data_IF_552525930992
#
_entry.id   IF_552525930992
#
_cell.length_a   1.000
_cell.length_b   1.000
_cell.length_c   1.000
_cell.angle_alpha   90.00
_cell.angle_beta   90.00
_cell.angle_gamma   90.00
#
_symmetry.space_group_name_H-M   'P 1'
#
loop_
_entity.id
_entity.type
_entity.pdbx_description
1 polymer ?
#
# COMPACT_ATOMS: atom_id res chain seq x y z
N UNK A 1 63.19 11.13 50.66
CA UNK A 1 61.94 11.76 49.89
C UNK A 1 61.57 10.88 48.40
N UNK A 2 60.27 10.15 48.48
CA UNK A 2 59.78 9.52 47.90
C UNK A 2 58.77 10.13 47.13
N UNK A 3 58.46 10.73 46.07
CA UNK A 3 57.37 10.90 45.02
C UNK A 3 56.69 9.88 44.42
N UNK A 4 55.03 9.86 44.77
CA UNK A 4 54.55 8.96 44.55
C UNK A 4 53.32 9.67 43.69
N UNK A 5 53.73 8.60 42.14
CA UNK A 5 52.69 9.56 40.74
C UNK A 5 51.53 8.33 41.14
N UNK A 6 50.41 9.04 41.07
CA UNK A 6 49.19 8.82 41.24
C UNK A 6 48.93 8.75 39.60
N UNK A 7 48.69 8.00 39.13
CA UNK A 7 48.17 7.43 38.03
C UNK A 7 46.52 7.42 38.12
N UNK A 8 45.94 8.71 37.18
CA UNK A 8 44.28 8.34 37.30
C UNK A 8 43.78 7.50 36.21
N UNK A 9 43.74 6.63 35.79
CA UNK A 9 42.76 5.43 35.60
C UNK A 9 41.28 6.17 34.94
N UNK A 10 41.21 6.86 33.99
CA UNK A 10 39.93 6.86 33.39
C UNK A 10 38.76 5.84 32.84
N UNK A 11 38.12 4.87 33.64
CA UNK A 11 37.27 4.25 32.96
C UNK A 11 36.36 5.00 32.30
N UNK A 12 36.30 4.74 30.58
CA UNK A 12 34.99 4.70 30.12
C UNK A 12 33.97 3.83 29.99
N UNK A 13 33.01 4.09 30.49
CA UNK A 13 31.79 3.32 30.24
C UNK A 13 31.06 3.16 29.10
N UNK A 14 31.11 2.40 28.28
CA UNK A 14 30.38 2.32 27.08
C UNK A 14 29.11 1.73 27.72
N UNK A 15 28.08 2.85 27.44
CA UNK A 15 26.84 2.19 27.52
C UNK A 15 26.26 1.38 26.66
N UNK A 16 25.99 0.47 26.90
CA UNK A 16 25.08 -0.39 25.52
C UNK A 16 23.53 -0.36 25.75
N UNK A 17 23.55 0.84 24.54
CA UNK A 17 22.20 0.98 24.31
C UNK A 17 21.05 -0.42 24.07
N UNK A 18 21.06 -1.26 24.09
CA UNK A 18 19.87 -2.41 23.94
C UNK A 18 19.01 -1.66 23.64
N UNK A 19 18.65 -1.76 22.08
CA UNK A 19 17.74 -1.30 21.32
C UNK A 19 16.70 -2.80 21.65
N UNK A 20 15.82 -2.40 22.50
CA UNK A 20 15.00 -3.60 22.55
C UNK A 20 14.59 -3.59 21.07
N UNK A 21 14.41 -4.83 20.15
CA UNK A 21 13.26 -5.29 19.39
C UNK A 21 12.27 -5.86 19.98
N UNK A 22 11.24 -4.04 20.02
CA UNK A 22 9.71 -5.15 20.53
C UNK A 22 9.37 -5.76 19.20
N UNK A 23 9.44 -7.19 19.44
CA UNK A 23 8.65 -8.19 18.75
C UNK A 23 7.42 -7.67 18.96
N UNK A 24 6.91 -7.38 18.05
CA UNK A 24 5.35 -6.68 17.90
C UNK A 24 4.61 -8.72 17.66
N UNK A 25 4.35 -9.00 18.83
CA UNK A 25 2.95 -9.92 18.33
C UNK A 25 1.93 -10.00 18.51
N UNK A 26 1.53 -9.03 17.72
CA UNK A 26 0.14 -8.14 16.94
C UNK A 26 -0.64 -9.06 16.21
N UNK A 27 -1.62 -9.85 16.46
CA UNK A 27 -1.85 -10.76 15.12
C UNK A 27 -2.91 -9.83 14.28
N UNK A 28 -2.81 -8.39 14.42
CA UNK A 28 -3.51 -7.42 13.59
C UNK A 28 -2.85 -7.10 12.34
N UNK A 29 -3.60 -6.57 11.51
CA UNK A 29 -3.12 -5.62 10.27
C UNK A 29 -2.40 -4.77 10.25
N UNK A 30 -1.28 -4.16 9.62
CA UNK A 30 -0.33 -3.03 10.15
C UNK A 30 -0.94 -1.79 9.18
N UNK A 31 -2.40 -1.63 9.09
CA UNK A 31 -3.35 -0.53 9.15
C UNK A 31 -4.04 -0.82 7.95
N UNK A 32 -4.74 0.44 7.71
CA UNK A 32 -6.17 0.37 7.00
C UNK A 32 -5.99 1.04 5.89
N UNK A 33 -6.28 0.91 4.67
CA UNK A 33 -5.69 1.45 3.66
C UNK A 33 -7.50 2.04 3.09
N UNK A 34 -7.85 3.14 2.87
CA UNK A 34 -8.81 3.81 2.51
C UNK A 34 -8.64 4.09 1.14
N UNK A 35 -9.48 3.12 -0.03
CA UNK A 35 -8.85 3.97 -1.14
C UNK A 35 -10.46 4.33 -2.18
N UNK A 36 -10.60 5.69 -2.77
CA UNK A 36 -11.18 5.91 -3.81
C UNK A 36 -11.03 5.85 -5.30
N UNK A 37 -10.95 4.85 -5.94
CA UNK A 37 -11.10 4.35 -7.56
C UNK A 37 -12.40 5.06 -8.25
N UNK A 38 -11.64 5.86 -8.86
CA UNK A 38 -12.34 6.50 -9.51
C UNK A 38 -12.66 6.80 -10.90
N UNK A 39 -14.18 6.62 -11.84
CA UNK A 39 -14.27 6.85 -12.77
C UNK A 39 -14.39 8.60 -13.31
N UNK A 40 -13.24 8.54 -14.53
CA UNK A 40 -13.15 9.43 -15.14
C UNK A 40 -13.57 10.08 -16.41
N UNK A 41 -13.79 10.68 -17.08
CA UNK A 41 -13.70 11.06 -18.46
C UNK A 41 -12.39 11.18 -18.77
N UNK A 42 -11.81 10.67 -19.77
CA UNK A 42 -10.49 10.95 -20.28
C UNK A 42 -10.20 12.17 -20.65
N UNK A 43 -11.05 12.51 -21.34
CA UNK A 43 -10.96 14.50 -22.00
C UNK A 43 -10.94 15.12 -20.94
N UNK A 44 -10.82 14.80 -19.84
CA UNK A 44 -11.32 16.01 -18.68
C UNK A 44 -10.36 15.36 -17.58
N UNK A 45 -10.20 14.02 -17.11
CA UNK A 45 -9.53 13.75 -16.19
C UNK A 45 -8.22 14.23 -15.88
N UNK A 46 -7.34 14.95 -16.27
CA UNK A 46 -6.55 15.82 -16.21
C UNK A 46 -6.64 17.44 -14.97
N UNK A 47 -8.38 17.47 -15.07
CA UNK A 47 -8.74 18.40 -14.06
C UNK A 47 -8.89 18.05 -12.52
N UNK A 48 -8.64 16.67 -12.26
CA UNK A 48 -8.43 15.63 -11.57
C UNK A 48 -6.99 15.80 -10.94
N UNK A 49 -6.14 15.53 -11.83
CA UNK A 49 -4.42 15.63 -11.79
C UNK A 49 -4.26 16.84 -11.04
N UNK A 50 -5.08 18.55 -11.74
CA UNK A 50 -4.77 19.52 -10.86
C UNK A 50 -5.48 19.53 -9.97
N UNK A 51 -6.68 19.30 -9.28
CA UNK A 51 -7.18 19.52 -8.40
C UNK A 51 -6.10 18.55 -7.25
N UNK A 52 -5.70 16.94 -7.61
CA UNK A 52 -5.23 17.13 -6.31
C UNK A 52 -3.40 17.83 -5.97
N UNK A 53 -2.49 18.00 -7.08
CA UNK A 53 -1.22 19.08 -7.27
C UNK A 53 -1.46 20.09 -6.24
N UNK A 54 -2.59 20.90 -6.73
CA UNK A 54 -3.22 22.27 -6.06
C UNK A 54 -3.60 22.18 -5.02
N UNK A 55 -4.55 21.63 -4.63
CA UNK A 55 -5.74 21.38 -3.24
C UNK A 55 -5.01 20.57 -2.14
N UNK A 56 -4.73 19.01 -2.74
CA UNK A 56 -4.76 18.02 -2.12
C UNK A 56 -3.32 17.67 -1.05
N UNK A 57 -2.47 17.73 -2.25
CA UNK A 57 -1.32 17.11 -1.88
C UNK A 57 -0.80 17.42 -0.61
N UNK A 58 -0.58 18.92 -0.25
CA UNK A 58 -0.23 19.68 0.36
C UNK A 58 -0.88 19.09 1.87
N UNK A 59 -2.38 18.89 2.10
CA UNK A 59 -2.84 18.66 3.00
C UNK A 59 -2.25 17.17 3.71
N UNK A 60 -2.85 16.34 2.25
CA UNK A 60 -1.99 15.40 2.48
C UNK A 60 -0.80 14.87 3.16
N UNK A 61 0.06 15.51 2.67
CA UNK A 61 1.63 15.26 3.11
C UNK A 61 1.72 15.56 4.30
N UNK A 62 1.14 16.87 4.49
CA UNK A 62 1.13 17.19 6.01
C UNK A 62 0.77 16.51 7.17
N UNK A 63 -0.50 15.66 6.75
CA UNK A 63 -1.18 15.17 7.43
C UNK A 63 -0.31 13.45 7.90
N UNK A 64 0.51 13.65 6.95
CA UNK A 64 1.58 11.84 7.08
C UNK A 64 2.53 13.00 7.84
N UNK A 65 3.22 13.84 7.56
CA UNK A 65 3.94 14.76 8.51
C UNK A 65 3.86 14.80 10.31
N UNK A 66 2.58 14.80 10.20
CA UNK A 66 1.78 15.26 11.38
C UNK A 66 1.48 13.60 12.15
N UNK A 67 1.85 12.81 11.48
CA UNK A 67 1.69 11.17 12.36
C UNK A 67 0.02 10.30 12.53
N UNK A 68 -0.78 11.47 11.92
CA UNK A 68 -2.24 11.45 11.35
C UNK A 68 -2.80 9.86 10.47
N UNK A 69 -1.69 10.22 9.37
CA UNK A 69 -1.99 9.29 8.31
C UNK A 69 -0.46 8.33 8.62
N UNK A 70 -0.31 7.29 7.99
CA UNK A 70 0.69 6.02 7.82
C UNK A 70 1.77 6.66 6.90
N UNK A 71 0.67 6.58 5.63
CA UNK A 71 1.01 6.82 4.17
C UNK A 71 -0.27 7.55 3.24
N UNK A 72 -0.20 8.31 2.03
CA UNK A 72 -1.12 8.50 1.40
C UNK A 72 -0.37 8.21 0.08
N UNK A 73 -1.61 8.27 -1.05
CA UNK A 73 -0.64 7.64 -2.63
C UNK A 73 -1.90 8.33 -3.64
N UNK A 74 -1.42 9.54 -4.61
CA UNK A 74 -2.44 9.24 -5.92
C UNK A 74 -1.71 8.49 -7.33
N UNK A 75 -2.47 7.55 -7.83
CA UNK A 75 -2.11 6.60 -8.94
C UNK A 75 -3.12 6.80 -9.97
N UNK A 76 -2.41 7.05 -11.62
CA UNK A 76 -2.79 7.22 -12.41
C UNK A 76 -3.04 6.22 -13.34
N UNK A 77 -3.71 5.98 -14.01
CA UNK A 77 -4.24 4.72 -14.90
C UNK A 77 -3.36 4.49 -16.15
N UNK A 78 -2.84 3.30 -16.23
CA UNK A 78 -1.72 3.19 -17.36
C UNK A 78 -2.24 1.88 -18.12
N UNK A 79 -2.62 0.53 -17.58
CA UNK A 79 -3.36 -0.44 -18.35
C UNK A 79 -4.15 -1.29 -17.07
N UNK A 80 -5.41 -1.90 -17.95
CA UNK A 80 -6.41 -2.57 -17.21
C UNK A 80 -7.68 -2.40 -17.06
N UNK A 81 -8.52 -2.43 -15.89
CA UNK A 81 -10.04 -2.11 -15.96
C UNK A 81 -10.38 -0.64 -16.23
N UNK A 82 -11.80 -0.48 -15.45
CA UNK A 82 -12.50 0.67 -15.51
C UNK A 82 -11.81 1.57 -14.75
N UNK A 83 -11.26 1.87 -13.52
CA UNK A 83 -10.84 2.91 -13.16
C UNK A 83 -9.67 4.21 -13.41
N UNK A 84 -9.59 4.95 -13.72
CA UNK A 84 -9.10 6.04 -14.19
C UNK A 84 -8.03 6.28 -13.27
N UNK A 85 -8.25 6.42 -12.44
CA UNK A 85 -7.33 7.40 -11.10
C UNK A 85 -7.92 6.32 -9.51
N UNK A 86 -6.85 6.50 -9.04
CA UNK A 86 -7.12 5.73 -7.63
C UNK A 86 -6.04 6.75 -6.30
N UNK A 87 -6.95 6.96 -5.41
CA UNK A 87 -6.35 7.90 -4.14
C UNK A 87 -6.48 7.10 -3.16
N UNK A 88 -5.00 7.01 -2.45
CA UNK A 88 -5.60 6.14 -1.03
C UNK A 88 -4.94 6.86 0.19
N UNK A 89 -5.31 6.49 1.79
CA UNK A 89 -4.71 6.85 2.51
C UNK A 89 -4.69 6.00 3.78
N UNK A 90 -3.02 5.24 4.60
CA UNK A 90 -3.40 4.45 5.17
C UNK A 90 -3.51 5.26 6.68
N UNK A 91 -4.47 4.50 7.68
CA UNK A 91 -4.83 4.81 9.07
C UNK A 91 -4.34 3.69 9.95
N UNK A 92 -3.86 3.79 11.12
CA UNK A 92 -3.59 2.75 11.83
C UNK A 92 -4.75 1.65 12.44
N UNK A 93 -6.01 2.86 12.41
CA UNK A 93 -7.20 1.69 12.64
C UNK A 93 -8.31 1.92 11.56
N UNK A 94 -9.44 1.06 11.53
CA UNK A 94 -10.49 1.16 10.12
C UNK A 94 -11.00 2.70 10.47
N UNK A 95 -11.19 3.11 12.43
CA UNK A 95 -11.65 3.74 12.71
C UNK A 95 -11.44 5.54 12.29
N UNK A 96 -9.80 5.09 12.24
CA UNK A 96 -9.34 6.84 11.58
C UNK A 96 -9.36 6.62 10.53
N UNK A 97 -9.70 5.70 9.08
CA UNK A 97 -9.83 5.27 7.81
C UNK A 97 -10.42 6.32 7.87
N UNK A 98 -12.22 5.66 8.30
CA UNK A 98 -12.92 6.45 7.88
C UNK A 98 -12.92 8.01 8.58
N UNK A 99 -12.65 8.51 9.75
CA UNK A 99 -12.41 9.58 10.22
C UNK A 99 -11.52 10.55 9.33
N UNK A 100 -10.49 9.87 9.40
CA UNK A 100 -9.15 10.66 8.30
C UNK A 100 -9.92 11.47 7.08
N UNK A 101 -11.11 9.97 6.32
CA UNK A 101 -11.41 10.67 5.12
C UNK A 101 -12.51 11.87 4.90
N UNK A 102 -13.27 11.62 6.18
CA UNK A 102 -13.80 13.00 6.13
C UNK A 102 -13.34 14.46 6.66
N UNK A 103 -12.37 14.35 7.28
CA UNK A 103 -11.66 15.26 7.99
C UNK A 103 -10.47 16.04 7.15
N UNK A 104 -9.98 15.29 6.30
CA UNK A 104 -8.86 15.49 5.34
C UNK A 104 -9.98 16.64 4.59
N UNK A 105 -10.68 16.18 3.40
CA UNK A 105 -11.81 16.85 3.04
C UNK A 105 -12.65 17.70 2.70
N UNK A 106 -12.79 17.68 4.01
CA UNK A 106 -13.37 19.09 4.91
C UNK A 106 -11.93 20.12 5.25
N UNK A 107 -10.96 19.56 5.38
CA UNK A 107 -9.90 20.68 5.29
C UNK A 107 -9.48 21.01 4.26
N UNK A 108 -9.65 20.11 3.33
CA UNK A 108 -9.03 20.59 1.63
C UNK A 108 -9.97 21.35 0.81
N UNK A 109 -11.17 21.60 1.21
CA UNK A 109 -12.43 22.22 0.39
C UNK A 109 -13.53 23.41 1.62
N UNK A 110 -12.42 23.36 2.88
CA UNK A 110 -13.25 24.44 3.65
C UNK A 110 -13.77 25.74 2.93
N UNK A 111 -12.90 26.14 2.02
CA UNK A 111 -12.71 27.51 1.45
C UNK A 111 -12.52 27.64 0.21
N UNK A 112 -12.41 26.21 -0.59
CA UNK A 112 -12.25 26.15 -2.34
C UNK A 112 -12.96 24.94 -2.96
N UNK A 113 -14.60 25.33 -3.24
CA UNK A 113 -15.68 24.50 -3.59
C UNK A 113 -15.35 24.22 -5.31
N UNK A 114 -14.57 25.25 -5.77
CA UNK A 114 -13.89 25.18 -7.11
C UNK A 114 -13.34 24.10 -7.43
N UNK A 115 -12.41 23.62 -6.50
CA UNK A 115 -11.07 22.65 -7.09
C UNK A 115 -12.08 21.65 -6.91
N UNK A 116 -12.72 20.85 -5.60
CA UNK A 116 -13.79 19.83 -5.37
C UNK A 116 -14.99 19.79 -6.67
N UNK A 117 -15.47 21.09 -7.12
CA UNK A 117 -16.31 20.83 -8.42
C UNK A 117 -15.26 20.40 -9.56
N UNK A 118 -14.41 21.06 -9.84
CA UNK A 118 -13.58 20.49 -10.94
C UNK A 118 -13.56 19.16 -10.95
N UNK A 119 -12.72 18.56 -9.35
CA UNK A 119 -12.91 17.05 -9.59
C UNK A 119 -13.97 16.44 -9.61
N UNK A 120 -15.14 16.38 -8.91
CA UNK A 120 -15.98 15.84 -9.54
C UNK A 120 -16.75 15.90 -10.93
N UNK A 121 -16.57 16.88 -11.42
CA UNK A 121 -16.79 16.87 -13.08
C UNK A 121 -16.04 16.31 -13.53
N UNK A 122 -15.38 16.02 -13.86
CA UNK A 122 -14.06 14.78 -14.58
C UNK A 122 -14.16 13.47 -14.07
N UNK A 123 -14.41 13.38 -12.84
CA UNK A 123 -14.59 11.96 -12.26
C UNK A 123 -15.82 11.93 -11.07
N UNK A 124 -16.90 11.37 -12.40
CA UNK A 124 -18.30 11.82 -12.23
C UNK A 124 -18.79 10.71 -10.82
N UNK A 125 -18.20 9.62 -10.69
CA UNK A 125 -18.52 8.62 -10.38
C UNK A 125 -16.88 7.72 -9.64
N UNK A 126 -17.27 6.87 -9.00
CA UNK A 126 -16.26 6.06 -7.76
C UNK A 126 -16.79 4.68 -7.59
N UNK A 127 -15.77 4.30 -6.62
CA UNK A 127 -15.89 3.05 -6.16
C UNK A 127 -14.73 3.15 -4.63
N UNK A 128 -15.63 3.48 -3.55
CA UNK A 128 -14.52 3.22 -2.51
C UNK A 128 -14.32 1.94 -1.93
N UNK A 129 -13.21 1.47 -1.44
CA UNK A 129 -12.92 0.44 -0.65
C UNK A 129 -12.12 0.47 0.63
N UNK A 130 -12.49 -0.04 1.80
CA UNK A 130 -11.17 -0.36 2.89
C UNK A 130 -10.68 -1.93 3.08
N UNK A 131 -9.73 -1.87 2.58
CA UNK A 131 -8.80 -2.66 2.86
C UNK A 131 -7.73 -2.68 4.43
N UNK A 132 -7.51 -4.09 4.70
CA UNK A 132 -6.58 -4.63 5.79
C UNK A 132 -5.58 -4.82 4.97
N UNK A 133 -4.32 -4.12 5.72
CA UNK A 133 -2.75 -4.35 5.28
C UNK A 133 -2.39 -6.20 5.72
N UNK A 134 -2.55 -7.05 5.55
CA UNK A 134 -2.40 -8.64 6.45
C UNK A 134 -0.68 -8.72 6.08
N UNK A 135 -0.17 -8.47 5.19
CA UNK A 135 0.97 -9.04 4.45
C UNK A 135 1.87 -8.39 3.27
N UNK A 136 3.09 -8.22 3.65
CA UNK A 136 3.79 -7.06 2.49
C UNK A 136 4.95 -6.68 3.48
N UNK A 137 5.07 -5.63 2.27
CA UNK A 137 6.51 -4.72 2.90
C UNK A 137 6.21 -3.73 3.84
N UNK A 138 5.07 -3.88 4.39
CA UNK A 138 4.69 -2.66 4.97
C UNK A 138 4.20 -0.80 4.50
N UNK A 139 3.46 -0.53 4.96
CA UNK A 139 3.08 1.00 4.77
C UNK A 139 4.65 1.85 5.14
N UNK A 140 4.72 2.90 4.53
CA UNK A 140 5.49 3.45 4.31
C UNK A 140 7.15 2.92 3.62
N UNK A 141 6.86 1.84 3.04
CA UNK A 141 8.26 2.07 2.29
C UNK A 141 8.09 2.31 0.88
N UNK A 142 9.36 2.80 0.19
CA UNK A 142 9.34 3.44 -0.94
C UNK A 142 9.09 2.09 -1.63
N UNK A 143 7.90 2.73 -2.76
CA UNK A 143 7.82 2.14 -3.83
C UNK A 143 7.65 1.73 -5.33
N UNK A 144 8.65 2.83 -5.72
CA UNK A 144 9.07 3.12 -6.44
C UNK A 144 8.09 3.89 -7.73
N UNK A 145 8.21 3.50 -8.92
CA UNK A 145 7.39 4.45 -9.97
C UNK A 145 6.30 4.10 -9.97
N UNK A 146 5.99 2.91 -10.32
CA UNK A 146 4.68 1.82 -10.64
C UNK A 146 4.16 0.92 -10.00
N UNK A 147 2.87 0.82 -10.02
CA UNK A 147 2.14 -0.20 -9.57
C UNK A 147 1.69 -1.31 -10.18
N UNK A 148 1.39 -2.86 -10.02
CA UNK A 148 0.76 -3.99 -10.22
C UNK A 148 -0.16 -3.92 -9.51
N UNK A 149 -1.47 -3.71 -9.50
CA UNK A 149 -2.74 -4.14 -8.44
C UNK A 149 -3.73 -5.63 -9.46
N UNK A 150 -3.60 -6.71 -8.43
CA UNK A 150 -4.18 -7.69 -8.65
C UNK A 150 -5.83 -7.56 -7.57
N UNK A 151 -6.86 -7.31 -8.01
CA UNK A 151 -7.94 -7.43 -7.53
C UNK A 151 -8.84 -8.58 -7.75
N UNK A 152 -8.63 -9.49 -6.42
CA UNK A 152 -9.43 -11.03 -6.63
C UNK A 152 -10.86 -10.86 -6.12
N UNK A 153 -11.45 -11.64 -6.68
CA UNK A 153 -12.94 -11.86 -6.23
C UNK A 153 -12.66 -13.14 -5.79
N UNK A 154 -12.81 -13.76 -4.43
CA UNK A 154 -12.73 -15.16 -3.35
C UNK A 154 -13.63 -15.55 -3.13
N UNK A 155 -14.05 -16.68 -2.89
CA UNK A 155 -15.25 -17.32 -1.94
C UNK A 155 -14.40 -16.95 -1.21
N UNK A 156 -16.12 -16.42 -0.23
CA UNK A 156 -15.89 -15.99 0.85
C UNK A 156 -15.79 -16.51 2.38
N UNK A 157 -16.15 -17.75 2.05
CA UNK A 157 -16.32 -19.05 3.11
C UNK A 157 -14.58 -19.33 3.14
N UNK A 158 -13.67 -19.19 2.30
CA UNK A 158 -12.68 -20.13 2.00
C UNK A 158 -11.04 -18.46 2.12
N UNK A 159 -12.11 -17.41 2.37
CA UNK A 159 -10.88 -16.57 2.26
C UNK A 159 -9.69 -16.33 2.89
N UNK A 160 -9.83 -17.34 4.45
CA UNK A 160 -8.49 -17.14 5.12
C UNK A 160 -7.57 -18.45 4.92
N UNK A 161 -8.18 -19.45 3.91
CA UNK A 161 -7.62 -20.22 3.06
C UNK A 161 -6.12 -19.45 2.29
N UNK A 162 -6.80 -19.06 1.78
CA UNK A 162 -6.46 -17.82 0.64
C UNK A 162 -5.14 -17.31 1.21
N UNK A 163 -5.72 -16.48 2.37
CA UNK A 163 -4.43 -15.88 3.01
C UNK A 163 -3.34 -16.94 3.58
N UNK A 164 -3.52 -17.75 4.15
CA UNK A 164 -2.67 -19.26 4.67
C UNK A 164 -1.93 -19.28 3.28
N UNK A 165 -2.43 -19.51 2.15
CA UNK A 165 -1.92 -19.59 1.09
C UNK A 165 -0.55 -19.14 0.66
N UNK A 166 -1.32 -17.80 0.76
CA UNK A 166 -0.11 -16.50 0.25
C UNK A 166 0.82 -16.63 1.07
N UNK A 167 0.70 -16.56 2.29
CA UNK A 167 1.74 -16.88 3.79
C UNK A 167 2.86 -18.09 3.24
N UNK A 168 2.46 -19.02 3.30
CA UNK A 168 2.87 -20.30 3.11
C UNK A 168 3.85 -20.35 1.96
N UNK A 169 3.13 -19.79 0.55
CA UNK A 169 4.10 -19.78 -0.43
C UNK A 169 4.52 -18.40 -1.13
N UNK A 170 3.48 -17.68 -2.05
CA UNK A 170 4.17 -16.43 -2.85
C UNK A 170 4.62 -15.25 -2.24
N UNK A 171 4.04 -15.08 -0.80
CA UNK A 171 4.13 -14.25 0.25
C UNK A 171 6.06 -14.32 0.62
N UNK A 172 6.68 -15.24 0.72
CA UNK A 172 8.31 -15.64 1.16
C UNK A 172 9.06 -15.18 -0.41
N UNK A 173 8.12 -15.85 -1.15
CA UNK A 173 8.97 -15.71 -2.41
C UNK A 173 8.90 -14.10 -3.14
N UNK A 174 7.71 -13.22 -2.61
CA UNK A 174 7.71 -12.04 -2.60
C UNK A 174 8.62 -11.60 -2.04
N UNK A 175 9.15 -11.56 -0.81
CA UNK A 175 10.16 -11.08 0.18
C UNK A 175 11.05 -11.17 -0.58
N UNK A 176 11.99 -12.16 -0.89
CA UNK A 176 13.20 -12.69 -1.33
C UNK A 176 13.23 -11.72 -2.96
N UNK A 177 12.24 -11.23 -3.69
CA UNK A 177 12.23 -10.80 -4.77
C UNK A 177 12.60 -9.02 -4.67
N UNK A 178 11.94 -8.79 -2.97
CA UNK A 178 12.37 -7.42 -2.86
C UNK A 178 13.41 -7.36 -2.10
N UNK A 179 14.14 -8.41 -1.63
CA UNK A 179 15.42 -8.15 -0.94
C UNK A 179 16.25 -8.50 -2.17
N UNK A 180 16.50 -8.85 -3.27
CA UNK A 180 17.02 -9.06 -4.79
C UNK A 180 17.06 -7.86 -5.28
N UNK A 181 15.87 -6.69 -5.28
CA UNK A 181 15.99 -5.79 -5.51
C UNK A 181 15.38 -5.75 -7.47
N UNK A 182 14.49 -6.96 -7.10
CA UNK A 182 13.54 -7.03 -8.76
C UNK A 182 11.93 -5.95 -8.59
N UNK A 183 11.94 -6.23 -7.23
CA UNK A 183 10.57 -5.37 -6.66
C UNK A 183 11.12 -4.79 -5.54
N UNK A 184 10.21 -3.16 -5.34
CA UNK A 184 10.64 -2.32 -4.69
C UNK A 184 9.67 -2.73 -3.69
N UNK A 185 8.28 -2.71 -3.48
CA UNK A 185 7.26 -3.43 -2.47
C UNK A 185 6.12 -4.28 -2.96
N UNK A 186 5.79 -4.86 -2.01
CA UNK A 186 4.51 -5.70 -2.24
C UNK A 186 3.50 -5.85 -1.24
N UNK A 187 2.47 -6.27 -1.14
CA UNK A 187 1.11 -6.33 -0.23
C UNK A 187 0.45 -6.97 -0.50
N UNK A 188 -0.49 -7.79 0.22
CA UNK A 188 -1.36 -8.52 0.53
C UNK A 188 -2.69 -8.11 1.11
N UNK A 189 -3.80 -7.74 0.81
CA UNK A 189 -4.70 -7.14 1.45
C UNK A 189 -6.20 -7.98 1.42
N UNK A 190 -7.15 -7.36 3.00
CA UNK A 190 -8.31 -8.21 2.80
C UNK A 190 -9.23 -7.25 3.15
N UNK A 191 -10.61 -7.52 2.28
CA UNK A 191 -11.67 -6.47 2.48
C UNK A 191 -12.16 -6.30 3.43
N UNK A 192 -12.58 -4.79 4.13
CA UNK A 192 -13.56 -4.71 4.63
C UNK A 192 -14.42 -3.85 4.49
N UNK A 193 -14.38 -2.91 3.46
CA UNK A 193 -15.82 -2.36 3.06
C UNK A 193 -15.27 -1.93 1.54
N UNK A 194 -16.15 -2.50 1.06
CA UNK A 194 -16.20 -1.68 -0.45
C UNK A 194 -17.09 -2.84 -1.64
N UNK A 195 -17.03 -2.74 -2.94
CA UNK A 195 -17.76 -3.72 -3.76
C UNK A 195 -17.16 -5.38 -3.88
N UNK A 196 -17.15 -6.09 -4.87
CA UNK A 196 -17.35 -7.13 -5.27
C UNK A 196 -15.78 -7.95 -4.94
N UNK A 197 -14.50 -7.29 -4.91
CA UNK A 197 -13.21 -7.21 -4.48
C UNK A 197 -13.03 -8.12 -3.22
N UNK A 198 -11.94 -8.94 -3.08
CA UNK A 198 -12.09 -10.13 -1.46
C UNK A 198 -10.47 -9.82 -1.46
N UNK A 199 -9.70 -9.70 -1.76
CA UNK A 199 -8.29 -9.39 -2.01
C UNK A 199 -7.78 -8.87 -2.80
N UNK A 200 -7.10 -7.83 -2.25
CA UNK A 200 -6.03 -7.42 -3.36
C UNK A 200 -4.65 -7.78 -3.26
N UNK A 201 -4.02 -7.96 -4.12
CA UNK A 201 -2.38 -8.06 -4.60
C UNK A 201 -1.87 -7.03 -5.25
N UNK A 202 -0.78 -6.55 -4.58
CA UNK A 202 -0.03 -5.28 -5.41
C UNK A 202 1.68 -5.46 -4.99
N UNK A 203 2.23 -5.55 -6.72
CA UNK A 203 3.71 -5.50 -6.29
C UNK A 203 3.92 -3.93 -7.26
N UNK A 204 5.19 -3.12 -6.57
CA UNK A 204 5.24 -2.17 -7.41
C UNK A 204 7.24 -2.35 -6.85
N UNK A 205 7.63 -1.31 -8.59
CA UNK A 205 9.20 -1.36 -8.62
C UNK A 205 9.05 0.14 -9.74
N UNK A 206 10.04 0.08 -10.82
CA UNK A 206 10.90 1.35 -10.87
C UNK A 206 10.18 1.10 -12.38
N UNK A 207 9.44 0.47 -12.94
CA UNK A 207 9.09 0.29 -14.58
C UNK A 207 8.05 -0.37 -14.30
N UNK A 208 6.77 -0.51 -15.17
CA UNK A 208 5.88 -1.76 -15.86
C UNK A 208 6.31 -3.13 -16.09
N UNK A 209 7.51 -2.58 -16.88
CA UNK A 209 7.99 -4.29 -17.66
C UNK A 209 8.56 -4.87 -16.83
N UNK A 210 9.44 -4.50 -15.56
CA UNK A 210 9.83 -5.00 -14.42
C UNK A 210 8.70 -5.86 -13.29
N UNK A 211 7.86 -4.73 -12.69
CA UNK A 211 7.02 -5.38 -12.01
C UNK A 211 5.70 -6.75 -12.82
N UNK A 212 5.63 -6.71 -14.22
CA UNK A 212 4.71 -7.42 -15.39
C UNK A 212 5.96 -8.62 -14.91
N UNK A 213 7.20 -8.54 -15.32
CA UNK A 213 8.56 -9.91 -15.25
C UNK A 213 7.98 -10.79 -13.90
N UNK A 214 8.21 -9.69 -12.93
CA UNK A 214 8.43 -10.03 -11.51
C UNK A 214 6.89 -11.10 -11.20
N UNK A 215 5.92 -11.00 -11.48
CA UNK A 215 4.58 -11.51 -11.22
C UNK A 215 4.84 -12.51 -12.15
N UNK A 216 5.42 -12.56 -13.62
CA UNK A 216 5.83 -13.75 -14.22
C UNK A 216 6.20 -14.56 -14.02
N UNK A 217 7.64 -14.78 -13.00
CA UNK A 217 8.00 -15.36 -12.30
C UNK A 217 7.99 -15.54 -11.27
N UNK A 218 6.40 -14.99 -10.45
CA UNK A 218 6.08 -15.43 -9.45
C UNK A 218 5.20 -16.96 -9.52
N UNK A 219 4.43 -16.33 -10.59
CA UNK A 219 4.13 -17.86 -11.27
C UNK A 219 4.21 -19.07 -11.50
N UNK A 220 5.73 -18.33 -12.27
CA UNK A 220 6.35 -20.01 -12.73
C UNK A 220 6.73 -20.49 -12.09
N UNK A 221 7.22 -19.91 -10.32
CA UNK A 221 7.57 -20.84 -8.73
C UNK A 221 6.35 -20.91 -8.11
N UNK A 222 5.31 -20.77 -8.29
CA UNK A 222 4.10 -21.40 -7.96
C UNK A 222 3.36 -22.36 -8.61
N UNK A 223 4.10 -22.60 -9.68
CA UNK A 223 3.50 -23.90 -10.34
C UNK A 223 4.73 -24.92 -10.37
N UNK A 224 5.97 -24.42 -10.13
CA UNK A 224 7.14 -25.21 -10.04
C UNK A 224 7.45 -26.24 -8.89
N UNK A 225 7.32 -25.82 -7.82
CA UNK A 225 6.89 -25.40 -6.40
C UNK A 225 6.10 -25.89 -5.71
N UNK A 226 5.02 -25.13 -5.93
CA UNK A 226 3.40 -25.27 -4.71
C UNK A 226 2.56 -25.73 -5.96
N UNK A 227 2.64 -26.03 -7.11
CA UNK A 227 1.22 -26.52 -7.89
C UNK A 227 -0.28 -26.82 -7.24
N UNK A 228 -0.08 -27.88 -6.47
CA UNK A 228 -1.36 -27.80 -5.47
C UNK A 228 -1.64 -27.09 -4.87
N UNK A 229 -0.80 -26.13 -4.17
CA UNK A 229 -1.28 -24.71 -3.91
C UNK A 229 -1.83 -23.43 -4.48
N UNK A 230 -1.24 -23.94 -5.74
CA UNK A 230 -1.73 -22.69 -6.85
C UNK A 230 -2.83 -23.02 -7.62
N UNK A 231 -2.76 -24.47 -7.54
CA UNK A 231 -4.19 -24.82 -8.21
C UNK A 231 -5.91 -24.48 -7.17
N UNK A 232 -5.27 -25.05 -5.47
CA UNK A 232 -6.00 -24.48 -4.84
C UNK A 232 -6.68 -22.70 -4.48
N UNK A 233 -5.60 -22.17 -4.62
CA UNK A 233 -5.92 -21.01 -4.59
C UNK A 233 -6.27 -20.09 -5.58
N UNK A 234 -6.52 -21.01 -6.81
CA UNK A 234 -7.00 -20.58 -8.35
C UNK A 234 -8.41 -20.97 -7.90
N UNK A 235 -8.60 -21.73 -7.47
CA UNK A 235 -10.44 -22.25 -6.86
C UNK A 235 -11.15 -21.66 -5.66
N UNK A 236 -10.12 -21.09 -4.97
CA UNK A 236 -10.54 -20.05 -4.13
C UNK A 236 -10.74 -18.69 -4.62
N UNK A 237 -9.93 -17.81 -5.45
CA UNK A 237 -9.73 -16.84 -5.89
C UNK A 237 -9.95 -16.82 -7.48
N UNK A 238 -10.92 -17.39 -7.91
CA UNK A 238 -10.24 -17.78 -9.62
C UNK A 238 -10.80 -16.65 -10.60
N UNK A 239 -11.40 -15.55 -10.37
CA UNK A 239 -11.56 -14.30 -11.02
C UNK A 239 -10.71 -13.20 -10.56
N UNK A 240 -10.12 -12.50 -11.23
CA UNK A 240 -9.61 -11.14 -10.83
C UNK A 240 -9.40 -10.32 -12.29
N UNK A 241 -9.47 -8.76 -11.77
CA UNK A 241 -9.19 -7.73 -12.41
C UNK A 241 -7.95 -7.09 -12.20
N UNK A 242 -7.03 -6.97 -12.87
CA UNK A 242 -5.49 -6.68 -13.11
C UNK A 242 -5.42 -5.02 -13.38
N UNK A 243 -4.37 -3.77 -12.68
CA UNK A 243 -4.37 -2.74 -13.37
C UNK A 243 -2.86 -2.70 -12.86
N UNK A 244 -2.57 -1.62 -14.41
CA UNK A 244 -0.73 -1.27 -13.78
C UNK A 244 -1.36 0.29 -13.91
N UNK A 245 -0.70 0.52 -12.79
CA UNK A 245 -0.69 2.36 -12.31
C UNK A 245 0.49 3.19 -12.37
N UNK A 246 0.98 4.10 -13.27
CA UNK A 246 1.77 5.20 -12.06
C UNK A 246 1.02 5.50 -11.37
N UNK A 247 2.77 5.65 -10.31
CA UNK A 247 2.47 6.39 -8.57
C UNK A 247 2.91 7.82 -9.74
N UNK A 248 1.81 9.36 -9.07
CA UNK A 248 2.14 10.32 -9.39
C UNK A 248 2.61 11.14 -7.77
N UNK A 249 2.08 10.51 -7.15
CA UNK A 249 2.10 11.11 -5.86
C UNK A 249 2.17 10.14 -4.43
N UNK A 250 3.20 10.23 -4.06
CA UNK A 250 3.22 8.90 -2.73
C UNK A 250 3.84 9.28 -1.58
N UNK A 251 3.59 10.04 -0.10
CA UNK A 251 4.33 9.80 1.02
C UNK A 251 4.11 8.73 1.84
N UNK A 252 5.06 7.98 2.05
CA UNK A 252 5.31 7.12 3.15
C UNK A 252 5.21 7.95 4.85
#
# INVERSE_FOLDING_TARGET
>A
MNKINKSIATALLFGLVSVACIAQDDDGPAGFSYVTYHYCDVATQGAMDAAIETNEKAVFDKWVADGKLIAWGYLSHNTGGRWRRAQYHVSPTMADALNNQAAIFAEIYADNDAGGQARSAACAAHDDYIWALNQGSGAGTDRGDVSLSVYYVCDINREDRADEIVAETSGPRLNQMQEDGMIASWGWQSHRIGGRYRRLQTITGADHASVVQARGELFQYMNENHSELAEEFTDICGSHTDYLWDIVHEAP
#
